data_IF_939005140959
#
_entry.id   IF_939005140959
#
_cell.length_a   1.000
_cell.length_b   1.000
_cell.length_c   1.000
_cell.angle_alpha   90.00
_cell.angle_beta   90.00
_cell.angle_gamma   90.00
#
_symmetry.space_group_name_H-M   'P 1'
#
loop_
_entity.id
_entity.type
_entity.pdbx_description
1 polymer ?
#
# COMPACT_ATOMS: atom_id res chain seq x y z
N UNK A 1 -23.02 8.63 3.64
CA UNK A 1 -21.75 7.11 3.18
C UNK A 1 -20.53 7.38 2.90
N UNK A 2 -19.85 7.80 3.86
CA UNK A 2 -18.71 8.00 4.00
C UNK A 2 -17.48 6.42 4.24
N UNK A 3 -17.40 5.84 2.56
CA UNK A 3 -17.05 4.61 2.84
C UNK A 3 -14.93 4.44 2.40
N UNK A 4 -14.67 3.83 3.14
CA UNK A 4 -13.15 3.39 2.25
C UNK A 4 -11.91 3.85 2.31
N UNK A 5 -11.95 4.81 2.21
CA UNK A 5 -10.48 5.97 1.98
C UNK A 5 -9.55 5.88 3.44
N UNK A 6 -10.16 5.25 4.77
CA UNK A 6 -8.59 5.11 5.32
C UNK A 6 -7.88 3.85 5.65
N UNK A 7 -8.82 3.13 5.17
CA UNK A 7 -8.04 1.23 4.71
C UNK A 7 -7.00 1.53 4.02
N UNK A 8 -6.64 1.92 2.74
CA UNK A 8 -5.69 1.92 1.76
C UNK A 8 -4.33 2.51 2.26
N UNK A 9 -4.31 3.54 2.90
CA UNK A 9 -3.18 3.80 3.48
C UNK A 9 -2.25 3.03 4.55
N UNK A 10 -3.17 2.49 5.60
CA UNK A 10 -2.52 1.94 6.06
C UNK A 10 -2.06 0.02 5.89
N UNK A 11 -2.09 -0.27 4.61
CA UNK A 11 -1.98 -1.68 4.12
C UNK A 11 -0.53 -1.76 3.39
N UNK A 12 -0.18 -0.66 3.14
CA UNK A 12 1.17 -0.20 2.35
C UNK A 12 2.35 -0.94 3.57
N UNK A 13 1.86 -0.01 4.43
CA UNK A 13 2.75 -0.05 6.23
C UNK A 13 3.14 -1.36 6.57
N UNK A 14 1.57 -1.75 6.75
CA UNK A 14 1.30 -2.80 7.37
C UNK A 14 2.27 -4.39 6.57
N UNK A 15 2.18 -4.27 5.40
CA UNK A 15 3.48 -5.15 4.35
C UNK A 15 4.73 -5.15 4.47
N UNK A 16 4.94 -3.59 4.93
CA UNK A 16 6.12 -3.22 5.13
C UNK A 16 6.67 -3.99 6.37
N UNK A 17 5.60 -3.66 7.44
CA UNK A 17 6.27 -3.93 8.44
C UNK A 17 5.94 -5.68 8.85
N UNK A 18 5.16 -6.32 8.37
CA UNK A 18 5.65 -7.81 7.85
C UNK A 18 7.03 -8.18 7.27
N UNK A 19 7.35 -7.39 6.37
CA UNK A 19 8.52 -7.60 5.65
C UNK A 19 9.68 -7.68 7.09
N UNK A 20 9.90 -6.63 7.48
CA UNK A 20 11.00 -6.41 8.65
C UNK A 20 10.68 -7.49 9.47
N UNK A 21 9.54 -7.64 10.20
CA UNK A 21 9.33 -8.93 10.95
C UNK A 21 10.04 -10.33 10.50
N UNK A 22 9.38 -10.42 9.08
CA UNK A 22 10.14 -11.76 8.67
C UNK A 22 11.65 -11.55 8.82
N UNK A 23 12.48 -10.43 8.27
CA UNK A 23 13.77 -10.04 8.83
C UNK A 23 14.51 -10.86 10.10
N UNK A 24 13.84 -10.17 10.87
CA UNK A 24 13.79 -10.46 12.86
C UNK A 24 13.73 -11.22 12.86
N UNK A 25 13.06 -12.55 12.08
CA UNK A 25 12.58 -13.72 12.58
C UNK A 25 13.79 -14.93 11.95
N UNK A 26 13.94 -15.43 13.44
CA UNK A 26 15.36 -16.69 13.43
C UNK A 26 14.21 -18.18 12.93
N UNK A 27 13.00 -18.56 12.74
CA UNK A 27 12.38 -19.39 12.38
C UNK A 27 11.94 -19.00 10.82
N UNK A 28 12.54 -19.92 9.96
CA UNK A 28 12.16 -20.09 8.89
C UNK A 28 10.79 -20.29 8.30
N UNK A 29 9.40 -20.89 8.77
CA UNK A 29 8.65 -20.96 8.69
C UNK A 29 7.67 -19.99 9.11
N UNK A 30 8.62 -19.15 10.29
CA UNK A 30 7.60 -17.51 10.51
C UNK A 30 7.87 -16.89 9.43
N UNK A 31 9.21 -16.71 9.20
CA UNK A 31 9.49 -15.65 8.25
C UNK A 31 8.69 -15.89 6.60
N UNK A 32 8.40 -17.00 6.28
CA UNK A 32 7.55 -17.22 5.36
C UNK A 32 6.80 -16.96 5.34
N UNK A 33 6.02 -17.53 6.72
CA UNK A 33 4.58 -16.76 7.19
C UNK A 33 4.28 -15.04 6.71
N UNK A 34 5.00 -14.50 7.32
CA UNK A 34 5.00 -13.54 7.63
C UNK A 34 5.59 -12.83 5.50
N UNK A 35 6.41 -13.19 4.98
CA UNK A 35 6.12 -12.83 4.03
C UNK A 35 5.10 -13.11 2.72
N UNK A 36 4.56 -14.32 2.30
CA UNK A 36 3.32 -14.50 1.89
C UNK A 36 2.48 -13.47 2.36
N UNK A 37 1.61 -13.22 3.81
CA UNK A 37 1.01 -12.57 4.16
C UNK A 37 1.68 -11.13 3.86
N UNK A 38 2.55 -10.36 3.19
CA UNK A 38 3.04 -9.14 2.70
C UNK A 38 2.62 -9.26 1.57
N UNK A 39 2.53 -10.22 0.65
CA UNK A 39 2.64 -10.35 -0.45
C UNK A 39 1.04 -10.54 -1.04
N UNK A 40 -0.04 -11.28 -0.29
CA UNK A 40 -1.29 -11.39 -0.26
C UNK A 40 -1.91 -9.55 -0.07
N UNK A 41 -1.37 -8.71 0.84
CA UNK A 41 -1.85 -7.43 1.44
C UNK A 41 -0.94 -6.94 0.03
N UNK A 42 0.01 -7.20 -0.70
CA UNK A 42 0.69 -5.96 -1.84
C UNK A 42 -0.72 -6.03 -3.21
N UNK A 43 -1.05 -7.59 -3.12
CA UNK A 43 -1.53 -7.69 -3.79
C UNK A 43 -3.12 -7.07 -4.11
N UNK A 44 -3.68 -7.45 -2.83
CA UNK A 44 -4.86 -6.96 -2.86
C UNK A 44 -4.91 -5.27 -2.91
N UNK A 45 -3.62 -4.51 -2.54
CA UNK A 45 -3.76 -2.80 -2.42
C UNK A 45 -3.77 -2.89 -4.21
N UNK A 46 -2.94 -3.55 -5.42
CA UNK A 46 -3.03 -3.74 -6.75
C UNK A 46 -4.27 -3.52 -6.93
N UNK A 47 -5.04 -5.17 -6.81
CA UNK A 47 -6.06 -5.05 -7.63
C UNK A 47 -7.39 -4.23 -7.39
N UNK A 48 -7.47 -3.84 -5.30
CA UNK A 48 -8.34 -2.77 -4.94
C UNK A 48 -7.74 -1.10 -5.94
N UNK A 49 -7.28 -0.69 -6.98
CA UNK A 49 -6.66 -0.52 -7.97
C UNK A 49 -6.96 1.00 -7.20
N UNK A 50 -5.90 1.22 -5.84
CA UNK A 50 -5.71 2.56 -5.19
C UNK A 50 -5.36 3.32 -6.54
N UNK A 51 -5.92 4.75 -6.05
CA UNK A 51 -6.49 5.58 -7.29
C UNK A 51 -4.50 6.38 -7.73
N UNK A 52 -4.47 5.79 -8.84
CA UNK A 52 -2.97 6.68 -8.97
C UNK A 52 -3.00 7.69 -8.40
N UNK A 53 -2.11 8.20 -7.87
CA UNK A 53 -1.94 9.77 -7.93
C UNK A 53 -1.69 9.93 -9.22
N UNK A 54 -2.77 10.45 -9.56
CA UNK A 54 -2.69 11.27 -11.02
C UNK A 54 -2.06 12.20 -10.94
N UNK A 55 -0.75 12.33 -11.32
CA UNK A 55 -0.17 13.58 -11.41
C UNK A 55 -1.06 13.84 -12.79
N UNK A 56 -2.08 14.60 -12.31
CA UNK A 56 -3.30 15.54 -13.26
C UNK A 56 -2.03 16.74 -13.56
N UNK A 57 -2.25 17.25 -14.68
CA UNK A 57 -1.42 18.36 -15.62
C UNK A 57 -1.68 19.62 -14.34
N UNK A 58 -0.77 20.24 -14.00
CA UNK A 58 -0.87 21.38 -13.37
C UNK A 58 -1.74 22.22 -13.23
N UNK A 59 -3.14 22.75 -12.41
CA UNK A 59 -4.05 23.64 -12.92
C UNK A 59 -3.29 24.87 -13.80
N UNK A 60 -3.68 24.72 -14.86
CA UNK A 60 -3.05 26.00 -15.98
C UNK A 60 -3.73 27.25 -15.94
N UNK A 61 -3.09 27.92 -14.72
CA UNK A 61 -3.43 29.26 -13.95
C UNK A 61 -3.20 30.15 -15.08
N UNK A 62 -4.29 30.24 -15.98
CA UNK A 62 -4.46 31.19 -17.41
C UNK A 62 -4.81 32.35 -16.72
N UNK A 63 -3.89 33.15 -15.64
CA UNK A 63 -4.56 34.82 -15.78
C UNK A 63 -5.10 35.09 -17.23
N UNK A 64 -6.63 35.23 -16.69
CA UNK A 64 -7.27 36.06 -17.41
C UNK A 64 -6.94 37.03 -17.10
N UNK A 65 -6.65 38.03 -17.94
CA UNK A 65 -7.09 39.84 -18.24
C UNK A 65 -8.20 39.98 -18.50
#
# INVERSE_FOLDING_TARGET
MLGNAVVTKNTREVAATLLKLAKTSSDPAVAVGFIERAADLKERIDDEGLPKADGGPPPNIIQRQ
#
